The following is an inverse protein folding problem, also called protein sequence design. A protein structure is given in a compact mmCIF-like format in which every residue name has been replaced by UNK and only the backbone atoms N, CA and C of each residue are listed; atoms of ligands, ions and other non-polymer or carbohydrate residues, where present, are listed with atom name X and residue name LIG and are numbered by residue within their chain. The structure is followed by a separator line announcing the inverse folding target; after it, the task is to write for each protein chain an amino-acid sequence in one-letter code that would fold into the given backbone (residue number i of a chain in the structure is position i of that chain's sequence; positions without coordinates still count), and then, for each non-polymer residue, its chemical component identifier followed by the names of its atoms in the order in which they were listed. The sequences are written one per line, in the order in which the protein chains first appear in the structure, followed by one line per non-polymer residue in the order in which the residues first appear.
data_IF_386494067829
#
_entry.id   IF_386494067829
#
_cell.length_a   1.000
_cell.length_b   1.000
_cell.length_c   1.000
_cell.angle_alpha   90.00
_cell.angle_beta   90.00
_cell.angle_gamma   90.00
#
_symmetry.space_group_name_H-M   'P 1'
#
loop_
_entity.id
_entity.type
_entity.pdbx_description
1 polymer ?
#
# COMPACT_ATOMS: atom_id res chain seq x y z
N UNK A 1 4.66 -32.50 72.13
CA UNK A 1 3.80 -30.77 72.21
C UNK A 1 4.96 -29.96 71.39
N UNK A 2 4.17 -29.37 70.20
CA UNK A 2 5.08 -29.11 69.40
C UNK A 2 5.39 -27.16 69.82
N UNK A 3 6.74 -27.38 70.01
CA UNK A 3 7.58 -26.20 70.75
C UNK A 3 6.94 -24.77 69.36
N UNK A 4 6.27 -24.24 69.89
CA UNK A 4 5.80 -22.92 69.07
C UNK A 4 7.27 -22.06 69.34
N UNK A 5 7.65 -21.80 67.84
CA UNK A 5 8.72 -20.89 67.77
C UNK A 5 8.41 -19.26 67.96
N UNK A 6 9.23 -19.06 69.39
CA UNK A 6 8.47 -17.69 69.55
C UNK A 6 9.61 -16.78 68.82
N UNK A 7 9.32 -16.00 67.41
CA UNK A 7 9.88 -15.36 66.69
C UNK A 7 9.84 -13.86 67.42
N UNK A 8 11.38 -13.26 67.44
CA UNK A 8 11.76 -11.72 67.55
C UNK A 8 10.72 -10.85 66.82
N UNK A 9 10.56 -9.76 68.04
CA UNK A 9 10.16 -8.30 67.11
C UNK A 9 10.57 -7.99 65.57
N UNK A 10 11.71 -8.37 65.80
CA UNK A 10 12.60 -7.68 64.49
C UNK A 10 12.27 -9.24 63.43
N UNK A 11 12.49 -9.87 63.78
CA UNK A 11 12.17 -11.21 62.72
C UNK A 11 10.81 -11.45 62.14
N UNK A 12 9.79 -10.74 63.13
CA UNK A 12 8.78 -10.74 62.49
C UNK A 12 8.55 -9.74 61.61
N UNK A 13 8.91 -8.71 61.94
CA UNK A 13 9.05 -7.40 60.72
C UNK A 13 9.77 -7.35 59.70
N UNK A 14 10.52 -8.37 59.36
CA UNK A 14 11.37 -8.34 58.55
C UNK A 14 10.77 -9.77 57.66
N UNK A 15 9.84 -10.22 58.36
CA UNK A 15 9.34 -11.82 57.10
C UNK A 15 7.90 -10.79 56.57
N UNK A 16 7.21 -9.75 57.61
CA UNK A 16 6.21 -8.71 57.01
C UNK A 16 6.67 -8.28 55.64
N UNK A 17 7.49 -7.62 55.76
CA UNK A 17 8.34 -6.84 54.87
C UNK A 17 8.71 -7.74 53.63
N UNK A 18 9.06 -8.55 53.69
CA UNK A 18 9.29 -9.69 53.20
C UNK A 18 8.35 -10.25 52.03
N UNK A 19 7.13 -10.66 52.72
CA UNK A 19 5.91 -10.74 52.49
C UNK A 19 5.15 -9.27 51.78
N UNK A 20 4.98 -8.33 52.05
CA UNK A 20 4.62 -7.19 51.85
C UNK A 20 5.02 -6.77 49.95
N UNK A 21 6.59 -7.28 50.14
CA UNK A 21 7.36 -7.11 48.57
C UNK A 21 7.25 -8.08 47.76
N UNK A 22 6.74 -9.33 48.46
CA UNK A 22 6.38 -10.55 47.00
C UNK A 22 4.95 -9.93 46.88
N UNK A 23 4.15 -9.73 47.66
CA UNK A 23 2.51 -9.65 47.27
C UNK A 23 2.50 -8.51 46.23
N UNK A 24 3.80 -7.54 46.57
CA UNK A 24 3.42 -6.15 45.53
C UNK A 24 4.47 -6.45 44.32
N UNK A 25 4.96 -7.29 44.20
CA UNK A 25 5.57 -7.82 42.83
C UNK A 25 4.82 -9.35 42.23
N UNK A 26 3.79 -9.88 43.06
CA UNK A 26 2.27 -10.60 42.53
C UNK A 26 1.19 -9.28 41.44
N UNK A 27 0.94 -8.65 42.30
CA UNK A 27 0.24 -7.63 42.03
C UNK A 27 0.94 -7.18 40.64
N UNK A 28 1.90 -6.61 40.58
CA UNK A 28 2.24 -5.87 39.24
C UNK A 28 2.31 -7.17 38.15
N UNK A 29 2.52 -8.09 38.43
CA UNK A 29 2.90 -9.60 37.51
C UNK A 29 1.04 -9.78 37.19
N UNK A 30 0.26 -9.27 37.92
CA UNK A 30 -1.06 -9.55 37.98
C UNK A 30 -1.68 -8.74 37.00
N UNK A 31 -1.24 -6.85 37.44
CA UNK A 31 -1.63 -5.77 36.18
C UNK A 31 -1.37 -6.33 34.66
N UNK A 32 0.55 -6.85 35.20
CA UNK A 32 0.90 -6.84 33.40
C UNK A 32 0.24 -7.76 32.81
N UNK A 33 -0.31 -9.14 33.46
CA UNK A 33 -1.07 -9.75 32.78
C UNK A 33 -2.36 -9.73 32.31
N UNK A 34 -3.14 -8.73 32.61
CA UNK A 34 -4.56 -8.09 32.75
C UNK A 34 -4.28 -6.98 31.53
N UNK A 35 -2.95 -6.50 31.36
CA UNK A 35 -2.73 -5.69 30.37
C UNK A 35 -2.45 -6.55 28.81
N UNK A 36 -1.91 -7.32 28.76
CA UNK A 36 -1.12 -8.31 27.99
C UNK A 36 -2.07 -8.37 26.42
N UNK A 37 -3.47 -9.31 27.07
CA UNK A 37 -4.71 -9.58 26.60
C UNK A 37 -5.15 -8.34 25.71
N UNK A 38 -5.01 -6.78 26.63
CA UNK A 38 -5.60 -6.23 25.43
C UNK A 38 -4.51 -5.57 24.74
N UNK A 39 -3.23 -5.38 24.81
CA UNK A 39 -2.18 -4.63 24.04
C UNK A 39 -2.48 -5.94 22.84
N UNK A 40 -2.13 -7.11 22.77
CA UNK A 40 -2.42 -8.53 21.79
C UNK A 40 -3.74 -8.29 21.14
N UNK A 41 -4.33 -7.92 21.50
CA UNK A 41 -6.33 -7.29 20.80
C UNK A 41 -5.67 -5.92 19.86
N UNK A 42 -5.09 -5.19 20.29
CA UNK A 42 -4.75 -3.61 19.67
C UNK A 42 -3.91 -4.59 19.15
N UNK A 43 -3.21 -4.78 18.78
CA UNK A 43 -2.08 -5.06 18.08
C UNK A 43 -2.83 -6.09 16.75
N UNK A 44 -3.53 -6.74 17.19
CA UNK A 44 -4.21 -7.96 16.27
C UNK A 44 -5.59 -6.98 14.75
N UNK A 45 -5.84 -5.70 15.83
CA UNK A 45 -6.52 -4.89 15.54
C UNK A 45 -6.27 -4.06 13.98
N UNK A 46 -4.75 -3.62 14.35
CA UNK A 46 -4.11 -2.64 14.05
C UNK A 46 -3.45 -3.76 12.51
N UNK A 47 -3.08 -4.36 12.78
CA UNK A 47 -2.81 -5.91 11.78
C UNK A 47 -3.79 -6.17 10.72
N UNK A 48 -4.99 -6.26 11.20
CA UNK A 48 -6.15 -6.08 10.12
C UNK A 48 -5.98 -5.08 9.53
N UNK A 49 -6.01 -3.47 10.07
CA UNK A 49 -6.25 -2.83 9.31
C UNK A 49 -4.68 -2.22 8.40
N UNK A 50 -4.07 -2.74 8.91
CA UNK A 50 -2.81 -2.51 7.45
C UNK A 50 -2.92 -3.55 6.45
N UNK A 51 -3.62 -4.52 7.17
CA UNK A 51 -3.54 -5.38 5.83
C UNK A 51 -4.63 -5.37 4.58
N UNK A 52 -5.85 -4.44 5.06
CA UNK A 52 -6.89 -3.87 4.75
C UNK A 52 -6.25 -2.78 4.00
N UNK A 53 -5.18 -1.74 4.16
CA UNK A 53 -4.82 -0.92 3.81
C UNK A 53 -3.77 -1.49 2.27
N UNK A 54 -2.76 -2.69 2.45
CA UNK A 54 -2.35 -3.36 1.94
C UNK A 54 -3.02 -3.87 0.25
N UNK A 55 -4.19 -4.68 0.58
CA UNK A 55 -4.78 -5.03 -0.59
C UNK A 55 -5.66 -3.97 -1.40
N UNK A 56 -6.04 -3.00 -0.51
CA UNK A 56 -6.14 -1.29 -1.15
C UNK A 56 -5.35 -0.58 -2.58
N UNK A 57 -4.14 -0.86 -1.33
CA UNK A 57 -2.79 -0.14 -2.69
C UNK A 57 -2.62 -1.01 -4.01
N UNK A 58 -2.52 -2.55 -3.47
CA UNK A 58 -2.19 -2.98 -4.40
C UNK A 58 -3.23 -3.63 -4.99
N UNK A 59 -4.86 -3.24 -5.13
CA UNK A 59 -5.52 -3.64 -5.97
C UNK A 59 -5.91 -2.26 -7.10
N UNK A 60 -5.30 -1.20 -6.20
CA UNK A 60 -5.48 0.36 -6.86
C UNK A 60 -3.81 0.57 -7.96
N UNK A 61 -2.92 -0.33 -7.36
CA UNK A 61 -2.15 -0.55 -8.30
C UNK A 61 -2.04 -1.36 -9.92
N UNK A 62 -2.83 -2.64 -9.34
CA UNK A 62 -3.07 -2.79 -10.84
C UNK A 62 -3.93 -2.33 -11.86
N UNK A 63 -4.78 -1.65 -11.02
CA UNK A 63 -6.03 -0.77 -11.56
C UNK A 63 -4.83 0.29 -12.45
N UNK A 64 -4.06 0.02 -12.30
CA UNK A 64 -3.12 1.32 -12.66
C UNK A 64 -2.03 0.78 -13.84
N UNK A 65 -1.70 -0.29 -13.67
CA UNK A 65 -1.15 -1.09 -14.74
C UNK A 65 -1.99 -1.25 -15.66
N UNK A 66 -3.29 -2.10 -15.56
CA UNK A 66 -4.26 -2.08 -16.59
C UNK A 66 -4.45 -1.01 -17.62
N UNK A 67 -4.49 0.26 -17.07
CA UNK A 67 -4.69 1.17 -17.76
C UNK A 67 -3.61 1.75 -18.34
N UNK A 68 -2.52 1.58 -18.06
CA UNK A 68 -0.98 2.13 -18.42
C UNK A 68 -1.08 0.81 -19.69
N UNK A 69 -1.51 -0.56 -19.80
CA UNK A 69 -1.20 -1.48 -20.89
C UNK A 69 -2.37 -1.09 -21.61
N UNK A 70 -3.55 -0.42 -21.47
CA UNK A 70 -4.55 0.01 -22.31
C UNK A 70 -3.82 1.65 -23.41
N UNK A 71 -3.85 2.09 -22.71
CA UNK A 71 -2.78 3.30 -23.29
C UNK A 71 -1.62 2.81 -24.03
N UNK A 72 -0.76 1.98 -23.85
CA UNK A 72 -0.36 1.53 -24.53
C UNK A 72 -0.13 0.43 -26.11
N UNK A 73 -1.47 -0.01 -25.82
CA UNK A 73 -2.32 -0.37 -27.28
C UNK A 73 -2.90 0.73 -27.99
N UNK A 74 -2.96 1.68 -27.27
CA UNK A 74 -3.70 2.94 -27.86
C UNK A 74 -2.84 3.43 -29.02
N UNK A 75 -1.59 3.39 -28.58
CA UNK A 75 -0.46 4.48 -28.73
C UNK A 75 0.02 3.24 -30.28
N UNK A 76 -0.42 2.00 -30.04
CA UNK A 76 0.60 0.79 -31.33
C UNK A 76 -0.93 1.39 -32.35
N UNK A 77 -2.14 1.34 -31.83
CA UNK A 77 -2.89 1.19 -32.65
C UNK A 77 -2.78 2.62 -33.61
N UNK A 78 -2.73 4.15 -33.14
CA UNK A 78 -2.40 5.25 -33.74
C UNK A 78 -1.19 5.28 -34.38
N UNK A 79 0.17 4.46 -34.30
CA UNK A 79 1.23 4.03 -35.01
C UNK A 79 0.86 3.50 -36.29
N UNK A 80 -0.02 2.56 -36.11
CA UNK A 80 -0.50 1.31 -37.22
C UNK A 80 -1.29 2.52 -38.11
N UNK A 81 -2.48 3.27 -37.66
CA UNK A 81 -3.34 3.83 -38.42
C UNK A 81 -2.66 4.71 -38.97
N UNK A 82 -1.44 5.70 -38.01
CA UNK A 82 -0.53 6.48 -39.10
C UNK A 82 -0.01 6.16 -39.91
N UNK A 83 0.53 4.73 -40.17
CA UNK A 83 1.18 3.74 -41.46
C UNK A 83 0.58 4.06 -42.45
N UNK A 84 -0.77 3.26 -42.43
CA UNK A 84 -1.86 3.05 -43.08
C UNK A 84 -2.28 4.69 -43.81
N UNK A 85 -2.60 5.45 -43.26
CA UNK A 85 -2.90 6.95 -43.69
C UNK A 85 -1.91 7.45 -44.76
N UNK A 86 -0.34 7.24 -44.00
CA UNK A 86 1.20 7.65 -45.01
C UNK A 86 0.83 7.10 -46.31
N UNK A 87 0.52 5.90 -46.31
CA UNK A 87 0.22 4.71 -47.66
C UNK A 87 -0.99 5.40 -48.40
N UNK A 88 -1.76 5.45 -47.48
CA UNK A 88 -2.68 5.83 -48.68
C UNK A 88 -2.58 6.96 -49.36
N UNK A 89 -2.12 8.18 -48.49
CA UNK A 89 -1.41 10.13 -49.03
C UNK A 89 -0.88 9.88 -49.91
N UNK A 90 0.07 9.10 -50.15
CA UNK A 90 1.56 8.43 -51.47
C UNK A 90 0.33 8.18 -52.63
N UNK A 91 -0.73 7.67 -52.27
CA UNK A 91 -1.34 7.10 -53.87
C UNK A 91 -2.45 8.17 -54.15
N UNK A 92 -2.95 9.19 -53.12
CA UNK A 92 -4.06 10.13 -53.50
C UNK A 92 -3.50 11.19 -54.06
N UNK A 93 -4.42 11.48 -55.24
CA UNK A 93 -4.31 12.60 -56.28
C UNK A 93 -5.01 13.68 -56.21
N UNK A 94 -6.19 13.76 -55.52
CA UNK A 94 -6.45 15.51 -54.79
C UNK A 94 -6.45 15.66 -53.42
N UNK A 95 -5.86 16.59 -53.57
CA UNK A 95 -5.61 17.58 -52.83
C UNK A 95 -6.68 17.61 -51.44
N UNK A 96 -8.02 17.66 -51.80
CA UNK A 96 -8.79 17.47 -50.63
C UNK A 96 -8.58 16.47 -49.87
N UNK A 97 -8.59 15.14 -50.27
CA UNK A 97 -8.34 13.65 -49.80
C UNK A 97 -7.23 13.95 -48.96
N UNK A 98 -5.76 14.30 -49.83
CA UNK A 98 -4.42 14.85 -48.97
C UNK A 98 -4.59 15.41 -48.08
N UNK A 99 -5.44 17.25 -47.46
CA UNK A 99 -5.61 17.29 -46.61
C UNK A 99 -6.64 16.45 -45.43
N UNK A 100 -7.02 16.19 -46.09
CA UNK A 100 -7.90 14.84 -44.96
C UNK A 100 -7.44 14.02 -44.18
N UNK A 101 -6.82 13.06 -44.97
CA UNK A 101 -5.60 12.18 -44.46
C UNK A 101 -4.23 12.81 -43.28
N UNK A 102 -3.87 14.25 -44.01
CA UNK A 102 -2.62 15.18 -42.98
C UNK A 102 -3.69 15.40 -41.16
N UNK A 103 -5.20 15.78 -41.54
CA UNK A 103 -5.68 16.40 -40.50
C UNK A 103 -6.05 14.71 -39.37
N UNK A 104 -6.37 13.34 -40.51
CA UNK A 104 -6.57 12.30 -39.55
C UNK A 104 -4.89 11.40 -38.83
N UNK A 105 -4.24 12.10 -39.64
CA UNK A 105 -2.65 11.94 -38.89
C UNK A 105 -2.37 12.37 -37.83
N UNK A 106 -2.44 13.88 -38.27
CA UNK A 106 -2.22 14.87 -36.79
C UNK A 106 -3.27 14.38 -35.77
N UNK A 107 -4.35 14.12 -36.02
CA UNK A 107 -5.30 13.43 -34.96
C UNK A 107 -4.73 12.09 -34.30
N UNK A 108 -4.14 11.04 -34.86
CA UNK A 108 -3.30 9.97 -34.25
C UNK A 108 -2.23 10.25 -33.48
N UNK A 109 -1.26 10.99 -34.10
CA UNK A 109 -0.34 11.74 -33.54
C UNK A 109 -0.61 12.25 -31.84
N UNK A 110 -1.31 13.28 -31.69
CA UNK A 110 -1.99 14.11 -30.57
C UNK A 110 -2.49 12.95 -29.73
N UNK A 111 -3.21 12.24 -30.34
CA UNK A 111 -3.82 10.53 -29.61
C UNK A 111 -2.85 10.28 -28.58
N UNK A 112 -1.63 9.71 -29.67
CA UNK A 112 -0.75 9.03 -29.22
C UNK A 112 0.11 9.72 -27.94
N UNK A 113 0.34 10.89 -28.36
CA UNK A 113 1.25 11.84 -27.28
C UNK A 113 0.37 12.09 -25.97
N UNK A 114 -1.30 12.18 -26.19
CA UNK A 114 -2.23 12.26 -24.86
C UNK A 114 -1.81 10.91 -24.11
N UNK A 115 -1.54 9.48 -25.00
CA UNK A 115 -2.00 8.56 -24.34
C UNK A 115 -0.52 8.15 -23.33
N UNK A 116 0.49 8.53 -24.46
CA UNK A 116 2.04 8.79 -23.52
C UNK A 116 2.00 9.57 -22.49
N UNK A 117 1.27 10.65 -22.33
CA UNK A 117 1.44 11.69 -21.11
C UNK A 117 0.47 10.88 -19.88
N UNK A 118 -0.59 10.44 -20.28
CA UNK A 118 -1.03 9.38 -19.54
C UNK A 118 -0.46 8.65 -19.09
N UNK A 119 0.74 7.75 -19.59
CA UNK A 119 1.16 6.21 -18.90
C UNK A 119 2.25 7.12 -17.89
N UNK A 120 2.83 8.18 -18.54
CA UNK A 120 4.00 8.76 -17.23
C UNK A 120 3.19 9.07 -15.97
N UNK A 121 2.09 9.88 -16.28
CA UNK A 121 1.01 10.06 -15.27
C UNK A 121 0.85 8.99 -13.99
N UNK A 122 0.38 7.57 -14.56
CA UNK A 122 -0.14 6.73 -13.77
C UNK A 122 1.61 6.35 -13.54
N UNK A 123 2.35 5.57 -14.23
CA UNK A 123 3.82 5.42 -13.23
C UNK A 123 4.35 6.32 -12.64
N UNK A 124 4.20 7.56 -12.82
CA UNK A 124 4.50 8.48 -11.15
C UNK A 124 3.65 8.10 -10.22
N UNK A 125 2.07 7.91 -10.51
CA UNK A 125 0.98 7.26 -9.29
C UNK A 125 1.98 5.72 -8.71
N UNK A 126 1.93 4.99 -9.46
CA UNK A 126 2.54 3.96 -9.33
C UNK A 126 4.12 3.61 -8.44
N UNK A 127 4.67 4.45 -8.58
CA UNK A 127 5.91 4.76 -7.71
C UNK A 127 5.60 5.67 -6.13
N UNK A 128 5.12 5.61 -6.47
CA UNK A 128 4.44 6.84 -4.97
C UNK A 128 3.73 5.94 -3.73
N UNK A 129 2.69 5.07 -5.01
CA UNK A 129 1.82 3.74 -4.46
C UNK A 129 3.26 2.67 -3.50
N UNK A 130 4.02 2.00 -4.62
CA UNK A 130 5.27 1.60 -4.10
C UNK A 130 5.64 1.62 -2.71
N UNK A 131 6.39 3.22 -2.74
CA UNK A 131 7.20 4.00 -1.61
C UNK A 131 5.76 3.92 -0.20
N UNK A 132 4.60 3.63 -0.65
CA UNK A 132 3.63 3.33 0.41
C UNK A 132 3.51 1.95 1.37
N UNK A 133 3.99 1.18 0.09
CA UNK A 133 3.63 -0.07 0.45
C UNK A 133 5.14 -0.80 1.33
N UNK A 134 6.22 0.29 1.13
CA UNK A 134 7.57 -0.23 1.25
C UNK A 134 7.12 0.55 2.89
N UNK A 135 6.22 1.23 2.86
CA UNK A 135 6.21 2.35 4.65
C UNK A 135 5.25 1.04 5.33
N UNK A 136 4.70 -0.15 5.20
CA UNK A 136 3.51 -0.57 5.26
C UNK A 136 4.02 -1.69 6.07
#
# INVERSE_FOLDING_TARGET
MARTKKYTPEETLRSLFNLQFIDSRIDNMREVRGELPMEVKDLEDEMVGLNKRLEKVEEETEGLNQLILEKKNIIEESKSSIKKYLEKQKNVRNNREFDSLSKEIEYQELEAQLAEKRIKENSARIDGKKEILEEI
#
